data_IF_770797433992
#
_entry.id   IF_770797433992
#
_cell.length_a   1.000
_cell.length_b   1.000
_cell.length_c   1.000
_cell.angle_alpha   90.00
_cell.angle_beta   90.00
_cell.angle_gamma   90.00
#
_symmetry.space_group_name_H-M   'P 1'
#
loop_
_entity.id
_entity.type
_entity.pdbx_description
1 polymer ?
#
# COMPACT_ATOMS: atom_id res chain seq x y z
N UNK A 1 14.82 13.57 -27.88
CA UNK A 1 14.88 13.23 -26.13
C UNK A 1 13.13 13.54 -26.09
N UNK A 2 12.91 12.47 -25.72
CA UNK A 2 11.11 12.03 -25.76
C UNK A 2 11.28 11.99 -24.09
N UNK A 3 9.98 13.51 -23.85
CA UNK A 3 9.64 13.19 -22.15
C UNK A 3 9.19 11.87 -21.84
N UNK A 4 9.79 11.06 -21.01
CA UNK A 4 8.99 10.38 -20.18
C UNK A 4 7.68 10.58 -19.81
N UNK A 5 6.77 9.90 -20.12
CA UNK A 5 4.81 10.45 -19.67
C UNK A 5 5.22 10.73 -18.44
N UNK A 6 4.73 11.40 -17.48
CA UNK A 6 4.42 11.98 -16.32
C UNK A 6 3.39 9.90 -15.63
N UNK A 7 3.79 9.96 -14.83
CA UNK A 7 3.43 8.82 -14.02
C UNK A 7 1.89 8.28 -13.97
N UNK A 8 1.80 7.02 -14.84
CA UNK A 8 0.51 6.74 -15.21
C UNK A 8 -1.02 7.22 -14.54
N UNK A 9 -0.88 6.75 -13.27
CA UNK A 9 -1.82 6.90 -12.27
C UNK A 9 -2.10 8.44 -11.58
N UNK A 10 -2.74 9.00 -12.17
CA UNK A 10 -3.04 10.67 -11.52
C UNK A 10 -3.45 10.67 -10.30
N UNK A 11 -3.37 11.47 -9.39
CA UNK A 11 -3.95 11.48 -7.95
C UNK A 11 -3.52 10.61 -7.34
N UNK A 12 -2.35 9.75 -7.93
CA UNK A 12 -1.58 9.31 -6.50
C UNK A 12 -0.76 10.28 -5.75
N UNK A 13 -0.13 10.19 -4.69
CA UNK A 13 0.59 10.74 -3.92
C UNK A 13 2.00 9.91 -3.31
N UNK A 14 2.50 9.60 -2.03
CA UNK A 14 3.28 9.20 -1.09
C UNK A 14 3.27 7.43 -1.87
N UNK A 15 4.49 6.94 -1.99
CA UNK A 15 4.55 5.46 -2.36
C UNK A 15 5.89 5.06 -1.45
N UNK A 16 5.62 3.53 -1.38
CA UNK A 16 6.69 2.95 -1.06
C UNK A 16 6.72 1.81 -2.34
N UNK A 17 8.28 1.17 -2.36
CA UNK A 17 8.54 0.27 -3.40
C UNK A 17 8.94 -1.45 -2.24
N UNK A 18 8.94 -2.30 -3.18
CA UNK A 18 9.60 -3.46 -2.75
C UNK A 18 10.32 -4.19 -3.97
N UNK A 19 11.45 -5.00 -3.44
CA UNK A 19 11.89 -5.46 -5.09
C UNK A 19 11.42 -7.12 -4.63
N UNK A 20 10.62 -7.88 -5.47
CA UNK A 20 10.27 -9.46 -5.58
C UNK A 20 11.75 -9.91 -5.74
N UNK A 21 10.94 -11.51 -5.47
CA UNK A 21 11.62 -12.51 -5.35
C UNK A 21 12.72 -12.50 -7.00
N UNK A 22 11.99 -12.06 -7.89
CA UNK A 22 12.04 -12.53 -9.47
C UNK A 22 12.83 -10.87 -10.17
N UNK A 23 12.91 -9.96 -9.23
CA UNK A 23 13.24 -8.69 -9.34
C UNK A 23 12.41 -7.59 -9.77
N UNK A 24 11.05 -8.07 -10.23
CA UNK A 24 10.19 -6.90 -10.00
C UNK A 24 9.94 -6.50 -8.75
N UNK A 25 9.87 -5.24 -9.37
CA UNK A 25 9.16 -3.66 -8.27
C UNK A 25 7.76 -3.84 -7.84
N UNK A 26 7.61 -4.05 -6.81
CA UNK A 26 6.22 -3.79 -6.07
C UNK A 26 5.94 -2.09 -6.00
N UNK A 27 5.28 -1.55 -6.33
CA UNK A 27 5.25 -0.40 -6.28
C UNK A 27 3.41 0.04 -5.49
N UNK A 28 3.55 0.30 -3.99
CA UNK A 28 2.18 0.58 -3.71
C UNK A 28 1.69 1.83 -2.60
N UNK A 29 1.00 3.11 -3.30
CA UNK A 29 0.87 4.39 -3.60
C UNK A 29 -0.54 4.57 -3.32
N UNK A 30 -0.22 5.46 -2.28
CA UNK A 30 -1.70 6.28 -1.51
C UNK A 30 -2.11 7.21 -2.37
N UNK A 31 -3.54 7.10 -2.80
CA UNK A 31 -4.56 8.22 -3.60
C UNK A 31 -4.58 9.37 -2.66
N UNK A 32 -4.62 10.64 -3.10
CA UNK A 32 -5.01 11.86 -2.56
C UNK A 32 -6.32 12.90 -3.40
N UNK A 33 -6.41 12.07 -4.76
CA UNK A 33 -7.71 12.98 -5.72
C UNK A 33 -8.86 11.87 -5.19
N UNK A 34 -10.28 12.93 -5.16
CA UNK A 34 -11.40 12.34 -4.36
C UNK A 34 -12.25 11.96 -5.10
N UNK A 35 -12.14 12.15 -6.63
CA UNK A 35 -12.59 12.01 -7.45
C UNK A 35 -12.73 10.45 -8.45
N UNK A 36 -11.85 10.19 -7.54
CA UNK A 36 -11.07 8.46 -8.06
C UNK A 36 -12.15 7.27 -7.38
N UNK A 37 -12.77 6.47 -7.86
CA UNK A 37 -13.03 5.30 -7.88
C UNK A 37 -12.33 4.55 -6.57
N UNK A 38 -12.83 3.77 -5.87
CA UNK A 38 -12.25 2.74 -4.55
C UNK A 38 -11.31 3.94 -3.88
N UNK A 39 -11.31 5.33 -3.48
CA UNK A 39 -10.13 6.29 -3.18
C UNK A 39 -9.83 5.95 -1.62
N UNK A 40 -10.56 5.11 -0.81
CA UNK A 40 -10.45 4.55 0.41
C UNK A 40 -9.47 2.96 0.08
N UNK A 41 -8.71 2.70 -0.85
CA UNK A 41 -8.36 1.05 -0.91
C UNK A 41 -6.40 1.56 -1.75
N UNK A 42 -6.22 0.73 -1.33
CA UNK A 42 -4.28 0.87 -1.70
C UNK A 42 -4.42 0.66 -3.77
N UNK A 43 -3.51 1.07 -4.23
CA UNK A 43 -2.78 0.96 -5.95
C UNK A 43 -2.07 0.30 -5.66
N UNK A 44 -1.50 -1.19 -6.38
CA UNK A 44 -0.66 -1.68 -6.65
C UNK A 44 -0.23 -1.79 -7.98
N UNK A 45 1.28 -1.36 -8.37
CA UNK A 45 1.77 -1.84 -9.59
C UNK A 45 3.04 -2.94 -9.14
N UNK A 46 2.94 -3.65 -10.42
CA UNK A 46 4.53 -4.42 -10.54
C UNK A 46 5.02 -4.29 -11.75
N UNK A 47 5.92 -3.51 -11.49
CA UNK A 47 7.25 -3.01 -13.23
C UNK A 47 8.50 -4.29 -12.67
N UNK A 48 8.85 -4.28 -14.03
CA UNK A 48 10.47 -4.71 -14.04
C UNK A 48 11.11 -3.46 -13.75
N UNK A 49 12.57 -3.80 -13.24
CA UNK A 49 13.42 -2.72 -12.50
C UNK A 49 13.36 -1.22 -13.01
N UNK A 50 12.58 -1.43 -14.33
CA UNK A 50 12.61 0.02 -14.87
C UNK A 50 10.52 0.06 -15.28
N UNK A 51 10.12 0.93 -14.43
CA UNK A 51 8.48 1.87 -14.58
C UNK A 51 8.35 1.96 -16.18
N UNK A 52 7.88 0.42 -16.75
CA UNK A 52 7.61 0.56 -18.40
C UNK A 52 5.69 0.91 -17.89
N UNK A 53 5.67 2.15 -19.17
CA UNK A 53 4.44 2.57 -19.58
C UNK A 53 3.80 1.44 -20.10
N UNK A 54 2.49 0.82 -19.80
CA UNK A 54 1.71 -0.66 -19.90
C UNK A 54 1.76 -1.23 -19.09
N UNK A 55 1.91 -1.62 -18.06
CA UNK A 55 1.60 -2.48 -17.02
C UNK A 55 0.51 -2.02 -16.05
N UNK A 56 -0.59 -2.78 -15.86
CA UNK A 56 -2.26 -2.07 -15.02
C UNK A 56 -1.91 -2.15 -13.52
N UNK A 57 -2.39 -0.79 -13.25
CA UNK A 57 -2.25 -0.65 -11.95
C UNK A 57 -3.94 -1.53 -11.50
N UNK A 58 -3.57 -2.37 -10.19
CA UNK A 58 -5.04 -2.54 -9.42
C UNK A 58 -5.17 -1.65 -8.14
N UNK A 59 -6.66 -1.99 -7.89
CA UNK A 59 -6.72 -1.96 -6.72
C UNK A 59 -6.56 -2.87 -5.56
N UNK A 60 -5.65 -3.08 -4.91
CA UNK A 60 -5.75 -3.77 -4.02
C UNK A 60 -6.63 -3.96 -2.18
N UNK A 61 -8.15 -4.55 -2.72
CA UNK A 61 -9.13 -4.41 -2.08
C UNK A 61 -9.03 -4.86 -0.95
N UNK A 62 -8.16 -5.71 -0.33
CA UNK A 62 -7.75 -6.10 1.07
C UNK A 62 -6.78 -5.27 2.04
N UNK A 63 -6.47 -3.65 1.55
CA UNK A 63 -5.83 -2.79 2.15
C UNK A 63 -6.19 -1.77 1.65
N UNK A 64 -6.32 -0.78 3.21
CA UNK A 64 -7.00 0.40 3.65
C UNK A 64 -5.94 1.52 2.79
N UNK A 65 -6.22 2.57 2.51
CA UNK A 65 -5.93 3.53 2.13
C UNK A 65 -6.07 4.53 3.06
N UNK A 66 -5.91 4.48 4.54
CA UNK A 66 -5.52 5.44 5.53
C UNK A 66 -6.99 5.42 5.94
N UNK A 67 -7.96 6.24 6.32
CA UNK A 67 -9.03 6.34 7.13
C UNK A 67 -10.09 6.00 6.22
N UNK A 68 -11.90 5.46 6.52
CA UNK A 68 -12.20 4.88 5.32
C UNK A 68 -13.68 5.86 5.73
N UNK A 69 -13.43 6.76 6.12
CA UNK A 69 -14.61 7.84 6.44
C UNK A 69 -14.72 9.12 4.76
N UNK A 70 -13.23 9.34 4.76
CA UNK A 70 -12.86 10.53 3.70
C UNK A 70 -12.17 10.22 2.04
N UNK A 71 -12.45 10.54 1.18
CA UNK A 71 -11.19 10.55 0.14
C UNK A 71 -10.00 11.38 0.00
N UNK A 72 -9.15 10.76 1.11
CA UNK A 72 -8.15 11.41 1.17
C UNK A 72 -6.90 10.51 1.94
N UNK A 73 -5.90 9.66 1.08
CA UNK A 73 -5.30 8.42 1.74
C UNK A 73 -4.56 8.97 3.19
N UNK A 74 -3.92 7.87 2.85
CA UNK A 74 -2.98 7.85 4.34
C UNK A 74 -1.27 7.43 3.69
N UNK A 75 -0.14 7.75 3.95
CA UNK A 75 1.13 7.15 4.22
C UNK A 75 0.60 5.59 4.24
N UNK A 76 1.56 4.77 3.63
CA UNK A 76 1.59 3.08 4.22
C UNK A 76 2.72 2.41 4.15
N UNK A 77 3.47 1.54 4.80
CA UNK A 77 4.46 1.00 5.02
C UNK A 77 4.38 -0.34 4.39
N UNK A 78 5.58 -0.84 3.24
CA UNK A 78 5.61 -1.95 2.91
C UNK A 78 7.36 -2.07 3.03
N UNK A 79 7.12 -3.74 3.50
CA UNK A 79 8.56 -4.17 3.51
C UNK A 79 8.66 -5.97 3.26
N UNK A 80 9.28 -6.09 1.90
CA UNK A 80 9.58 -7.70 2.41
C UNK A 80 10.15 -7.98 3.70
N UNK A 81 9.98 -9.44 3.70
CA UNK A 81 10.13 -9.74 4.70
C UNK A 81 11.56 -11.09 4.36
N UNK A 82 12.20 -10.83 4.16
CA UNK A 82 13.82 -11.86 4.67
C UNK A 82 14.75 -10.53 4.18
N UNK A 83 16.20 -11.43 4.26
CA UNK A 83 17.35 -10.56 4.21
C UNK A 83 17.54 -9.76 2.57
N UNK A 84 17.06 -10.29 1.70
CA UNK A 84 17.00 -10.39 0.00
C UNK A 84 15.20 -10.75 -0.22
N UNK A 85 15.24 -10.17 -1.46
CA UNK A 85 14.02 -10.26 -2.77
C UNK A 85 13.25 -11.75 -1.91
N UNK A 86 12.55 -11.03 -1.59
CA UNK A 86 11.40 -12.25 -1.03
C UNK A 86 9.84 -11.67 -1.73
N UNK A 87 9.10 -13.13 -1.84
CA UNK A 87 7.48 -12.62 -1.78
C UNK A 87 6.53 -12.31 -0.72
N UNK A 88 7.11 -12.43 0.53
CA UNK A 88 6.46 -12.07 1.80
C UNK A 88 6.65 -10.72 1.80
N UNK A 89 5.69 -9.88 2.06
CA UNK A 89 5.66 -8.60 2.22
C UNK A 89 4.68 -8.28 3.12
N UNK A 90 5.00 -7.21 3.92
CA UNK A 90 4.46 -6.54 5.11
C UNK A 90 4.12 -5.33 4.64
N UNK A 91 2.94 -5.36 4.98
CA UNK A 91 2.35 -3.37 4.75
C UNK A 91 1.68 -3.30 6.12
N UNK A 92 1.87 -1.86 6.39
CA UNK A 92 1.21 -1.34 7.49
C UNK A 92 0.56 -0.11 6.80
N UNK A 93 -0.63 0.08 7.54
CA UNK A 93 -1.44 1.63 7.58
C UNK A 93 -2.39 1.61 8.64
N UNK A 94 -3.44 2.62 8.63
CA UNK A 94 -4.39 3.01 9.39
C UNK A 94 -6.23 1.50 9.11
N UNK A 95 -6.69 1.20 10.21
CA UNK A 95 -7.36 0.19 9.84
C UNK A 95 -8.75 0.53 10.60
N UNK A 96 -9.52 2.14 10.09
CA UNK A 96 -10.38 2.44 10.96
C UNK A 96 -11.66 3.23 9.90
N UNK A 97 -12.84 3.17 10.53
CA UNK A 97 -13.49 3.97 9.77
C UNK A 97 -14.04 5.65 10.58
N UNK A 98 -13.03 5.64 11.48
CA UNK A 98 -13.23 6.74 12.12
C UNK A 98 -12.05 8.31 11.47
N UNK A 99 -12.34 9.80 11.79
CA UNK A 99 -11.33 10.53 11.69
C UNK A 99 -9.96 10.31 11.92
N UNK A 100 -10.25 9.59 12.72
CA UNK A 100 -8.85 9.58 14.01
C UNK A 100 -7.59 8.84 13.38
N UNK A 101 -6.84 8.97 13.08
CA UNK A 101 -5.90 8.32 12.71
C UNK A 101 -5.52 7.02 13.90
N UNK A 102 -5.81 6.07 14.00
CA UNK A 102 -5.81 4.95 14.94
C UNK A 102 -5.85 3.44 14.33
N UNK A 103 -6.04 2.27 15.14
CA UNK A 103 -5.66 1.03 14.44
C UNK A 103 -5.03 0.68 13.72
N UNK A 104 -3.58 0.97 14.29
CA UNK A 104 -2.09 0.67 13.40
C UNK A 104 -2.46 -0.44 12.92
N UNK A 105 -2.96 -1.14 11.53
CA UNK A 105 -2.55 -2.66 11.15
C UNK A 105 -1.73 -3.24 10.34
N UNK A 106 -1.34 -4.15 10.69
CA UNK A 106 -0.22 -5.19 9.63
C UNK A 106 -1.14 -5.87 9.13
N UNK A 107 -1.20 -6.21 7.84
CA UNK A 107 -1.08 -7.20 6.89
C UNK A 107 0.45 -8.03 6.29
N UNK A 108 -0.32 -9.02 5.92
CA UNK A 108 1.22 -9.98 5.26
C UNK A 108 0.44 -11.13 3.85
N UNK A 109 1.34 -11.32 2.99
CA UNK A 109 1.31 -11.79 1.34
C UNK A 109 2.26 -12.66 1.56
N UNK A 110 2.17 -13.92 1.45
CA UNK A 110 2.73 -14.71 1.21
C UNK A 110 2.79 -15.04 -0.28
N UNK A 111 2.46 -14.54 -1.14
CA UNK A 111 2.48 -14.71 -2.84
C UNK A 111 2.96 -13.56 -3.63
N UNK A 112 3.84 -12.98 -2.94
CA UNK A 112 4.31 -11.08 -4.25
C UNK A 112 3.18 -10.60 -3.86
N UNK A 113 2.15 -10.05 -3.38
CA UNK A 113 1.50 -8.70 -3.08
C UNK A 113 -0.28 -9.09 -3.89
N UNK A 114 -0.09 -10.57 -3.96
CA UNK A 114 -1.76 -11.09 -4.87
C UNK A 114 -2.62 -11.10 -3.91
N UNK A 115 -2.36 -11.66 -2.92
CA UNK A 115 -3.60 -11.90 -1.52
C UNK A 115 -2.99 -11.35 -0.20
N UNK A 116 -3.75 -10.65 0.49
CA UNK A 116 -3.44 -10.24 1.58
C UNK A 116 -4.27 -11.27 2.96
N UNK A 117 -3.84 -12.89 2.99
CA UNK A 117 -4.89 -13.26 4.15
C UNK A 117 -4.41 -13.13 5.81
N UNK A 118 -3.40 -12.42 6.08
CA UNK A 118 -2.93 -12.31 7.22
C UNK A 118 -3.30 -10.43 7.68
N UNK A 119 -4.07 -10.54 8.77
CA UNK A 119 -4.21 -8.86 9.09
C UNK A 119 -3.85 -9.03 10.96
N UNK A 120 -3.22 -8.16 11.61
CA UNK A 120 -3.00 -8.20 12.68
C UNK A 120 -3.00 -6.75 13.34
N UNK A 121 -3.89 -5.95 14.05
CA UNK A 121 -3.20 -4.72 14.63
C UNK A 121 -2.57 -4.54 15.83
N UNK A 122 -1.06 -3.39 15.86
CA UNK A 122 -0.11 -3.68 15.99
C UNK A 122 0.08 -3.44 17.74
N UNK A 123 -1.52 -2.46 18.25
CA UNK A 123 -1.75 -2.17 19.52
C UNK A 123 -2.89 -2.73 19.32
N UNK A 124 -4.14 -3.50 20.21
CA UNK A 124 -5.06 -3.56 20.55
C UNK A 124 -5.75 -3.07 22.08
N UNK A 125 -5.10 -2.04 22.48
CA UNK A 125 -5.28 -1.82 24.28
C UNK A 125 -6.24 -2.63 24.89
N UNK A 126 -5.76 -3.36 25.68
CA UNK A 126 -6.08 -3.13 26.93
C UNK A 126 -4.89 -2.31 27.55
N UNK A 127 -4.59 -1.12 27.85
CA UNK A 127 -4.45 -0.31 29.73
C UNK A 127 -4.51 1.11 28.60
N UNK A 128 -5.27 1.88 29.57
CA UNK A 128 -5.35 3.04 29.68
C UNK A 128 -4.59 3.99 30.72
N UNK A 129 -2.83 3.49 30.36
CA UNK A 129 -1.85 3.85 31.16
C UNK A 129 -0.92 4.85 30.24
N UNK A 130 -0.85 5.93 29.95
CA UNK A 130 0.71 6.79 29.26
C UNK A 130 1.76 6.29 29.79
N UNK A 131 2.78 5.82 29.36
CA UNK A 131 4.09 5.60 29.27
C UNK A 131 5.26 7.38 29.23
#
# INVERSE_FOLDING_TARGET
MAYERAFPENGTGEATVAELSDGTIYYNSRIHWDKRPNNTRRRGHTAGMVARPGREWHIIEALPDGHQHRSYGCMGGLTPLGCQRSDILIFSNLDTPNARREKITVWASFDAGKTWPVKRQVLTDQAGTPR
#
